data_IF_313306468327
#
_entry.id   IF_313306468327
#
_cell.length_a   1.000
_cell.length_b   1.000
_cell.length_c   1.000
_cell.angle_alpha   90.00
_cell.angle_beta   90.00
_cell.angle_gamma   90.00
#
_symmetry.space_group_name_H-M   'P 1'
#
loop_
_entity.id
_entity.type
_entity.pdbx_description
1 polymer ?
#
# COMPACT_ATOMS: atom_id res chain seq x y z
N UNK A 1 6.34 1.36 8.88
CA UNK A 1 7.42 2.83 9.23
C UNK A 1 6.50 2.85 10.70
N UNK A 2 7.11 3.27 11.66
CA UNK A 2 6.84 3.73 12.95
C UNK A 2 5.85 5.16 12.44
N UNK A 3 4.66 5.42 12.71
CA UNK A 3 3.74 6.05 13.29
C UNK A 3 3.48 6.59 14.39
N UNK A 4 3.89 7.80 14.82
CA UNK A 4 3.19 8.30 16.00
C UNK A 4 1.94 8.39 16.58
N UNK A 5 1.63 8.22 17.81
CA UNK A 5 0.35 8.12 18.33
C UNK A 5 -0.69 9.35 17.58
N UNK A 6 0.17 10.94 17.96
CA UNK A 6 -1.03 11.87 17.57
C UNK A 6 -0.93 12.13 16.04
N UNK A 7 -0.34 11.26 15.27
CA UNK A 7 -0.55 10.87 13.74
C UNK A 7 -0.78 9.58 13.39
N UNK A 8 -1.45 8.99 14.16
CA UNK A 8 -2.28 7.55 14.29
C UNK A 8 -3.70 8.07 13.35
N UNK A 9 -3.97 7.69 11.90
CA UNK A 9 -5.20 7.15 11.65
C UNK A 9 -5.62 6.26 11.29
N UNK A 10 -6.64 5.58 11.59
CA UNK A 10 -7.71 4.55 11.60
C UNK A 10 -8.98 4.43 10.81
N UNK A 11 -9.04 5.21 10.53
CA UNK A 11 -10.81 5.81 9.35
C UNK A 11 -10.34 5.12 8.24
N UNK A 12 -10.88 4.08 7.93
CA UNK A 12 -11.51 4.02 6.49
C UNK A 12 -11.63 5.06 5.30
N UNK A 13 -12.47 5.61 5.57
CA UNK A 13 -12.98 6.50 4.62
C UNK A 13 -11.61 7.93 4.45
N UNK A 14 -11.24 8.14 5.58
CA UNK A 14 -10.01 9.08 5.46
C UNK A 14 -8.68 8.61 4.94
N UNK A 15 -8.95 7.58 5.18
CA UNK A 15 -7.21 6.59 4.29
C UNK A 15 -7.08 6.40 2.87
N UNK A 16 -8.83 6.12 2.66
CA UNK A 16 -9.13 5.78 1.19
C UNK A 16 -9.50 6.98 0.59
N UNK A 17 -9.53 8.41 1.04
CA UNK A 17 -9.47 9.63 0.01
C UNK A 17 -8.49 9.93 0.37
N UNK A 18 -7.26 9.71 1.09
CA UNK A 18 -5.70 10.44 0.97
C UNK A 18 -5.26 9.71 0.17
N UNK A 19 -5.45 8.44 -0.09
CA UNK A 19 -4.96 7.12 -1.00
C UNK A 19 -5.47 7.91 -2.70
N UNK A 20 -6.88 8.37 -2.81
CA UNK A 20 -7.06 8.62 -3.66
C UNK A 20 -6.33 10.14 -4.53
N UNK A 21 -6.44 11.05 -3.00
CA UNK A 21 -5.85 12.35 -3.60
C UNK A 21 -4.01 12.64 -4.18
N UNK A 22 -3.48 11.56 -3.04
CA UNK A 22 -2.44 11.26 -3.46
C UNK A 22 -1.65 9.63 -4.20
N UNK A 23 -2.00 9.79 -5.33
CA UNK A 23 -1.75 7.90 -5.81
C UNK A 23 -0.43 7.65 -5.88
N UNK A 24 0.27 8.31 -5.28
CA UNK A 24 1.87 8.13 -5.42
C UNK A 24 2.44 7.44 -4.55
N UNK A 25 2.90 5.97 -4.05
CA UNK A 25 3.57 5.39 -2.68
C UNK A 25 4.68 4.93 -2.56
N UNK A 26 5.12 4.77 -1.62
CA UNK A 26 6.32 3.67 -1.47
C UNK A 26 6.28 2.16 -1.19
N UNK A 27 6.87 1.58 -2.31
CA UNK A 27 6.49 -0.10 -1.67
C UNK A 27 7.81 -0.32 -1.58
N UNK A 28 7.52 -0.89 0.28
CA UNK A 28 9.06 -1.26 0.65
C UNK A 28 8.92 -3.02 0.48
N UNK A 29 9.85 -3.69 0.19
CA UNK A 29 10.11 -4.78 0.31
C UNK A 29 11.13 -5.17 0.58
N UNK A 30 11.12 -6.19 1.58
CA UNK A 30 12.26 -7.39 1.85
C UNK A 30 12.59 -8.46 0.81
N UNK A 31 14.06 -8.76 0.49
CA UNK A 31 14.10 -9.98 0.04
C UNK A 31 15.81 -10.18 -0.05
N UNK A 32 16.50 -11.20 -0.45
CA UNK A 32 17.61 -11.88 0.23
C UNK A 32 19.20 -10.60 0.05
N UNK A 33 18.84 -9.70 -0.57
CA UNK A 33 19.60 -8.43 -1.19
C UNK A 33 19.35 -7.20 -0.28
N UNK A 34 18.35 -7.60 0.69
CA UNK A 34 18.25 -6.91 1.73
C UNK A 34 16.49 -5.54 1.32
N UNK A 35 16.99 -4.76 2.02
CA UNK A 35 15.49 -3.81 1.62
C UNK A 35 15.55 -3.10 0.65
N UNK A 36 14.45 -2.64 -0.50
CA UNK A 36 13.98 -1.93 -1.48
C UNK A 36 13.00 -1.41 -0.97
N UNK A 37 13.05 0.09 -1.49
CA UNK A 37 12.24 0.99 -1.19
C UNK A 37 11.62 2.10 -3.02
N UNK A 38 10.41 0.91 -3.73
CA UNK A 38 10.50 1.76 -4.45
C UNK A 38 9.17 2.91 -4.75
N UNK A 39 9.56 3.79 -5.43
CA UNK A 39 8.20 5.08 -5.54
C UNK A 39 7.00 4.56 -6.81
N UNK A 40 6.33 4.37 -6.28
CA UNK A 40 5.39 3.57 -7.32
C UNK A 40 3.93 4.20 -7.84
N UNK A 41 3.54 5.36 -8.80
CA UNK A 41 1.56 4.81 -8.90
C UNK A 41 1.30 3.65 -8.48
N UNK A 42 -0.14 4.17 -7.49
CA UNK A 42 -0.78 3.07 -6.84
C UNK A 42 -1.96 3.33 -7.57
N UNK A 43 -3.40 2.44 -7.81
CA UNK A 43 -4.76 2.56 -7.36
C UNK A 43 -5.68 1.65 -6.49
N UNK A 44 -6.11 2.24 -5.90
CA UNK A 44 -7.39 1.90 -4.46
C UNK A 44 -8.43 1.14 -5.28
N UNK A 45 -8.79 0.13 -5.24
CA UNK A 45 -10.20 -0.81 -5.03
C UNK A 45 -11.17 -0.65 -4.17
N UNK A 46 -12.03 -0.28 -3.64
CA UNK A 46 -12.80 -0.51 -2.43
C UNK A 46 -13.49 -1.89 -2.71
N UNK A 47 -13.55 -2.89 -2.02
CA UNK A 47 -13.82 -4.28 -1.95
C UNK A 47 -16.09 -4.11 -1.49
N UNK A 48 -16.19 -3.06 -1.40
CA UNK A 48 -17.82 -2.62 -0.78
C UNK A 48 -18.14 -2.66 0.97
N UNK A 49 -16.81 -3.42 1.61
CA UNK A 49 -16.89 -4.27 2.72
C UNK A 49 -16.48 -3.49 3.89
N UNK A 50 -16.29 -2.09 3.89
CA UNK A 50 -14.73 -1.60 4.21
C UNK A 50 -13.35 -1.78 4.27
N UNK A 51 -13.15 -2.79 2.76
CA UNK A 51 -11.53 -2.98 2.70
C UNK A 51 -11.56 -2.31 1.56
N UNK A 52 -10.53 -2.75 1.26
CA UNK A 52 -9.90 -2.54 -0.59
C UNK A 52 -8.29 -3.63 -0.68
N UNK A 53 -8.25 -3.28 -1.69
CA UNK A 53 -6.75 -3.43 -2.67
C UNK A 53 -6.04 -2.13 -2.92
N UNK A 54 -4.95 -2.37 -2.72
CA UNK A 54 -3.74 -1.42 -3.51
C UNK A 54 -2.94 -2.22 -4.63
N UNK A 55 -3.45 -1.46 -6.53
CA UNK A 55 -2.60 -2.18 -6.90
C UNK A 55 -1.62 -1.44 -7.57
N UNK A 56 -0.53 -1.66 -7.93
CA UNK A 56 0.52 -0.70 -8.27
C UNK A 56 1.50 -1.50 -9.48
N UNK A 57 2.50 -1.12 -10.46
CA UNK A 57 3.36 -2.02 -11.17
C UNK A 57 4.32 -1.41 -10.79
N UNK A 58 5.43 -1.91 -10.93
CA UNK A 58 7.13 -2.53 -10.42
C UNK A 58 7.87 -3.36 -11.18
N UNK A 59 8.80 -2.43 -11.99
CA UNK A 59 9.56 -3.23 -12.86
C UNK A 59 10.58 -3.91 -12.47
N UNK A 60 11.04 -3.74 -10.98
CA UNK A 60 11.82 -4.97 -10.21
C UNK A 60 10.86 -6.64 -10.41
N UNK A 61 12.13 -7.31 -11.25
CA UNK A 61 12.04 -8.73 -11.15
C UNK A 61 12.00 -9.48 -10.33
N UNK A 62 11.20 -9.27 -8.65
CA UNK A 62 10.87 -10.13 -7.84
C UNK A 62 10.62 -11.44 -8.55
N UNK A 63 11.57 -12.61 -8.41
CA UNK A 63 11.78 -13.97 -8.62
C UNK A 63 10.06 -14.79 -8.17
N UNK A 64 9.23 -13.92 -7.77
CA UNK A 64 7.49 -14.19 -7.50
C UNK A 64 6.73 -14.12 -8.25
N UNK A 65 6.74 -14.72 -9.66
CA UNK A 65 6.04 -14.50 -10.62
C UNK A 65 4.28 -13.57 -10.10
N UNK A 66 4.11 -12.85 -9.24
CA UNK A 66 2.75 -12.55 -9.18
C UNK A 66 2.26 -10.73 -8.75
N UNK A 67 1.59 -10.08 -9.99
CA UNK A 67 1.27 -9.27 -9.36
C UNK A 67 0.90 -8.66 -7.84
N UNK A 68 1.81 -8.25 -7.30
CA UNK A 68 1.52 -8.24 -6.11
C UNK A 68 0.04 -7.15 -5.18
N UNK A 69 -0.88 -8.01 -5.29
CA UNK A 69 -2.27 -7.28 -4.67
C UNK A 69 -1.53 -7.31 -3.05
N UNK A 70 -1.90 -5.60 -2.61
CA UNK A 70 -1.66 -5.50 -0.58
C UNK A 70 -3.30 -4.97 -0.66
N UNK A 71 -3.38 -5.97 0.40
CA UNK A 71 -4.77 -5.55 0.94
C UNK A 71 -4.49 -4.60 2.22
N UNK A 72 -5.61 -3.99 1.75
CA UNK A 72 -5.56 -2.95 3.28
C UNK A 72 -7.20 -3.04 3.87
N UNK A 73 -6.59 -3.58 5.41
CA UNK A 73 -7.58 -3.84 6.23
C UNK A 73 -7.29 -3.10 7.34
N UNK A 74 -8.74 -3.26 7.89
CA UNK A 74 -8.79 -2.46 9.15
C UNK A 74 -7.35 -2.41 10.18
N UNK A 75 -7.04 -1.74 10.56
CA UNK A 75 -5.89 -1.80 11.28
C UNK A 75 -6.94 -1.80 12.89
N UNK A 76 -6.68 -2.68 13.65
CA UNK A 76 -7.32 -2.97 14.96
C UNK A 76 -6.49 -2.17 16.23
#
# INVERSE_FOLDING_TARGET
MYVPQAFRQTDPPVLFSTIRDRPLGLLITHGESGIEANHIPFLLIEDGNGGGVIAGLSEHDFSCPMAKTVRVAKQD
#
